data_IF_041154830729
#
_entry.id   IF_041154830729
#
_cell.length_a   1.000
_cell.length_b   1.000
_cell.length_c   1.000
_cell.angle_alpha   90.00
_cell.angle_beta   90.00
_cell.angle_gamma   90.00
#
_symmetry.space_group_name_H-M   'P 1'
#
loop_
_entity.id
_entity.type
_entity.pdbx_description
1 polymer ?
#
# COMPACT_ATOMS: atom_id res chain seq x y z
N UNK A 1 -35.41 25.75 60.91
CA UNK A 1 -34.36 26.55 60.31
C UNK A 1 -32.86 26.27 61.34
N UNK A 2 -31.63 25.81 60.51
CA UNK A 2 -31.02 25.97 59.33
C UNK A 2 -30.49 24.66 59.14
N UNK A 3 -30.56 23.78 57.74
CA UNK A 3 -28.90 24.14 57.26
C UNK A 3 -28.04 22.99 57.35
N UNK A 4 -27.40 22.73 55.98
CA UNK A 4 -26.41 21.68 55.77
C UNK A 4 -26.93 20.10 55.04
N UNK A 5 -26.90 19.56 54.43
CA UNK A 5 -26.71 19.89 52.77
C UNK A 5 -24.75 19.17 52.88
N UNK A 6 -24.69 18.31 51.98
CA UNK A 6 -24.20 17.51 51.15
C UNK A 6 -23.29 16.31 51.08
N UNK A 7 -23.70 15.20 50.79
CA UNK A 7 -23.04 15.13 49.65
C UNK A 7 -21.68 14.78 49.02
N UNK A 8 -22.00 13.09 49.12
CA UNK A 8 -21.71 12.18 48.11
C UNK A 8 -20.08 11.74 48.05
N UNK A 9 -19.99 11.00 48.74
CA UNK A 9 -18.76 9.50 47.63
C UNK A 9 -18.30 9.73 46.61
N UNK A 10 -17.38 9.87 45.47
CA UNK A 10 -17.20 9.41 45.01
C UNK A 10 -15.49 9.77 44.51
N UNK A 11 -14.76 8.59 45.28
CA UNK A 11 -13.48 8.35 44.52
C UNK A 11 -13.67 7.79 42.74
N UNK A 12 -13.32 8.87 41.90
CA UNK A 12 -12.64 8.34 40.71
C UNK A 12 -11.96 9.28 40.19
N UNK A 13 -10.79 8.84 40.48
CA UNK A 13 -9.39 9.26 39.85
C UNK A 13 -9.79 8.99 38.43
N UNK A 14 -10.36 9.47 37.59
CA UNK A 14 -9.72 9.15 35.92
C UNK A 14 -8.83 9.42 35.84
N UNK A 15 -8.03 8.17 35.38
CA UNK A 15 -6.91 8.31 34.87
C UNK A 15 -6.44 8.47 33.39
N UNK A 16 -5.81 9.81 32.82
CA UNK A 16 -5.20 10.63 31.59
C UNK A 16 -5.29 8.82 30.83
N UNK A 17 -5.79 9.05 29.90
CA UNK A 17 -5.28 7.70 28.92
C UNK A 17 -5.11 9.24 28.03
N UNK A 18 -3.67 9.43 27.72
CA UNK A 18 -3.02 9.59 26.30
C UNK A 18 -3.46 8.89 25.21
N UNK A 19 -4.78 8.92 24.69
CA UNK A 19 -4.66 8.68 22.80
C UNK A 19 -4.10 9.65 22.23
N UNK A 20 -2.36 8.60 22.14
CA UNK A 20 -1.80 9.62 21.07
C UNK A 20 -2.71 9.47 19.77
N UNK A 21 -3.14 10.13 18.74
CA UNK A 21 -3.49 9.80 17.83
C UNK A 21 -2.65 9.49 16.82
N UNK A 22 -2.83 7.87 16.36
CA UNK A 22 -2.26 7.14 15.23
C UNK A 22 -2.99 7.80 14.10
N UNK A 23 -2.20 8.61 13.37
CA UNK A 23 -2.24 8.89 12.62
C UNK A 23 -2.74 8.27 10.98
N UNK A 24 -3.43 7.75 11.05
CA UNK A 24 -3.61 6.95 9.96
C UNK A 24 -3.63 8.08 8.70
N UNK A 25 -2.38 7.37 7.88
CA UNK A 25 -1.90 8.57 6.72
C UNK A 25 -2.90 7.31 5.55
N UNK A 26 -3.95 8.63 5.62
CA UNK A 26 -5.09 8.03 4.45
C UNK A 26 -3.91 8.28 3.29
N UNK A 27 -4.10 7.32 2.13
CA UNK A 27 -3.53 7.97 1.47
C UNK A 27 -3.96 8.66 0.48
N UNK A 28 -3.60 10.22 0.88
CA UNK A 28 -3.79 11.18 -0.13
C UNK A 28 -4.31 10.79 -1.88
N UNK A 29 -5.64 10.52 -1.94
CA UNK A 29 -5.71 10.47 -3.22
C UNK A 29 -5.80 11.86 -3.40
N UNK A 30 -4.71 11.80 -4.54
CA UNK A 30 -4.44 13.37 -5.33
C UNK A 30 -5.15 13.85 -6.05
N UNK A 31 -5.88 14.93 -6.08
CA UNK A 31 -6.79 14.61 -7.45
C UNK A 31 -5.95 14.89 -9.09
N UNK A 32 -4.68 15.24 -8.83
CA UNK A 32 -4.13 15.19 -9.90
C UNK A 32 -4.26 13.61 -10.81
N UNK A 33 -4.42 13.06 -10.50
CA UNK A 33 -4.61 11.59 -10.46
C UNK A 33 -5.89 11.33 -11.66
N UNK A 34 -6.71 12.46 -11.38
CA UNK A 34 -7.62 12.38 -12.74
C UNK A 34 -7.61 12.51 -14.14
N UNK A 35 -6.35 13.22 -14.32
CA UNK A 35 -5.89 13.08 -15.62
C UNK A 35 -5.07 12.02 -16.03
N UNK A 36 -5.50 11.05 -17.06
CA UNK A 36 -4.66 9.99 -17.23
C UNK A 36 -2.82 9.89 -17.40
N UNK A 37 -2.54 11.15 -17.13
CA UNK A 37 -1.17 11.47 -17.10
C UNK A 37 -0.73 11.03 -16.11
N UNK A 38 -1.35 11.22 -14.88
CA UNK A 38 -1.29 10.28 -13.34
C UNK A 38 -1.12 8.61 -13.42
N UNK A 39 -2.37 8.04 -14.09
CA UNK A 39 -2.12 6.30 -13.72
C UNK A 39 -1.10 6.14 -14.70
N UNK A 40 -0.84 6.85 -15.99
CA UNK A 40 0.48 6.42 -16.38
C UNK A 40 2.19 6.72 -16.25
N UNK A 41 2.26 7.73 -15.52
CA UNK A 41 3.04 8.16 -14.38
C UNK A 41 2.79 7.07 -13.27
N UNK A 42 2.58 6.68 -12.13
CA UNK A 42 2.24 5.71 -11.83
C UNK A 42 2.88 4.23 -12.65
N UNK A 43 1.84 3.97 -13.83
CA UNK A 43 2.37 2.40 -14.26
C UNK A 43 3.76 2.62 -14.17
N UNK A 44 4.80 3.54 -15.03
CA UNK A 44 5.91 3.42 -15.38
C UNK A 44 7.11 3.75 -14.45
N UNK A 45 6.17 4.07 -13.14
CA UNK A 45 7.03 3.95 -11.13
C UNK A 45 6.63 2.26 -11.19
N UNK A 46 5.49 1.78 -11.04
CA UNK A 46 5.59 -0.15 -10.97
C UNK A 46 6.13 -0.19 -11.79
N UNK A 47 6.55 0.04 -13.19
CA UNK A 47 7.03 -1.15 -14.00
C UNK A 47 8.38 -0.84 -13.81
N UNK A 48 9.40 0.15 -13.62
CA UNK A 48 10.52 0.55 -12.90
C UNK A 48 10.62 -0.14 -11.80
N UNK A 49 9.71 0.17 -10.40
CA UNK A 49 10.16 -0.86 -9.55
C UNK A 49 10.44 -2.19 -9.43
N UNK A 50 9.03 -2.78 -10.32
CA UNK A 50 9.32 -4.47 -10.11
C UNK A 50 10.63 -4.80 -11.48
N UNK A 51 10.92 -3.88 -12.40
CA UNK A 51 12.54 -4.47 -12.48
C UNK A 51 13.84 -4.10 -12.01
N UNK A 52 13.61 -3.30 -10.93
CA UNK A 52 14.82 -3.05 -10.01
C UNK A 52 14.47 -4.36 -8.74
N UNK A 53 13.50 -4.37 -8.60
CA UNK A 53 13.43 -5.67 -7.71
C UNK A 53 13.86 -6.88 -8.23
N UNK A 54 13.99 -7.51 -9.89
CA UNK A 54 14.26 -8.86 -10.17
C UNK A 54 16.19 -8.73 -10.80
N UNK A 55 16.56 -7.15 -10.70
CA UNK A 55 17.87 -7.03 -10.86
C UNK A 55 18.99 -7.52 -9.72
N UNK A 56 18.00 -7.30 -8.61
CA UNK A 56 18.79 -7.63 -7.44
C UNK A 56 18.86 -9.21 -7.51
N UNK A 57 20.44 -9.85 -7.57
CA UNK A 57 20.57 -11.12 -7.56
C UNK A 57 19.75 -12.43 -6.19
N UNK A 58 19.39 -12.86 -6.71
CA UNK A 58 18.38 -14.47 -5.79
C UNK A 58 19.64 -14.44 -4.91
N UNK A 59 19.91 -14.37 -2.99
CA UNK A 59 20.14 -15.01 -2.10
C UNK A 59 20.81 -16.59 -2.40
N UNK A 60 21.96 -16.74 -1.92
CA UNK A 60 21.13 -18.99 -2.03
C UNK A 60 21.05 -19.05 -1.05
N UNK A 61 20.43 -18.69 -0.24
CA UNK A 61 19.52 -18.70 1.09
C UNK A 61 18.19 -18.60 0.67
N UNK A 62 17.21 -19.44 0.59
CA UNK A 62 15.79 -18.64 -0.18
C UNK A 62 15.84 -18.65 -1.65
N UNK A 63 17.02 -19.34 -2.55
CA UNK A 63 17.01 -19.01 -4.04
C UNK A 63 15.54 -19.61 -4.41
N UNK A 64 14.62 -20.44 -4.53
CA UNK A 64 14.23 -21.05 -4.89
C UNK A 64 12.98 -20.73 -5.07
N UNK A 65 12.73 -19.51 -3.88
CA UNK A 65 11.44 -18.44 -3.50
C UNK A 65 11.99 -17.50 -4.19
N UNK A 66 12.79 -16.78 -4.25
CA UNK A 66 13.50 -15.62 -4.86
C UNK A 66 13.11 -15.62 -6.52
N UNK A 67 13.46 -16.58 -6.87
CA UNK A 67 13.63 -17.32 -8.47
C UNK A 67 12.39 -17.20 -8.65
N UNK A 68 10.89 -17.73 -7.80
CA UNK A 68 9.57 -17.92 -7.98
C UNK A 68 8.89 -16.70 -7.91
N UNK A 69 9.41 -15.40 -6.97
CA UNK A 69 9.31 -14.14 -6.80
C UNK A 69 9.24 -13.16 -8.43
N UNK A 70 10.84 -13.54 -8.92
CA UNK A 70 11.29 -12.82 -9.65
C UNK A 70 10.58 -13.47 -11.12
N UNK A 71 10.00 -14.92 -11.20
CA UNK A 71 9.18 -14.98 -12.03
C UNK A 71 7.65 -14.77 -12.45
N UNK A 72 7.13 -14.61 -10.93
CA UNK A 72 5.62 -13.91 -10.94
C UNK A 72 5.90 -12.60 -11.36
N UNK A 73 6.78 -11.81 -11.23
CA UNK A 73 7.41 -9.96 -11.31
C UNK A 73 7.42 -9.86 -13.15
N UNK A 74 8.11 -11.35 -13.80
CA UNK A 74 8.62 -10.94 -15.02
C UNK A 74 6.96 -10.68 -16.12
N UNK A 75 6.21 -11.65 -15.44
CA UNK A 75 4.82 -12.31 -15.73
C UNK A 75 3.88 -10.70 -15.52
N UNK A 76 4.48 -10.38 -14.67
CA UNK A 76 3.38 -9.10 -14.18
C UNK A 76 4.02 -8.05 -15.45
N UNK A 77 5.47 -7.45 -15.64
CA UNK A 77 5.90 -6.78 -16.38
C UNK A 77 4.98 -7.31 -18.06
N UNK A 78 5.27 -8.40 -18.05
CA UNK A 78 4.79 -8.40 -19.50
C UNK A 78 3.21 -8.18 -19.84
N UNK A 79 2.42 -8.20 -18.60
CA UNK A 79 1.56 -7.70 -18.74
C UNK A 79 1.06 -6.32 -18.87
N UNK A 80 1.94 -5.47 -18.37
CA UNK A 80 1.79 -4.05 -18.50
C UNK A 80 2.50 -3.80 -20.20
N UNK A 81 3.20 -4.68 -20.41
CA UNK A 81 3.58 -4.44 -21.83
C UNK A 81 2.54 -4.45 -23.11
N UNK A 82 1.71 -6.10 -22.82
CA UNK A 82 0.91 -6.40 -23.81
C UNK A 82 -0.45 -5.21 -23.60
N UNK A 83 -0.55 -5.07 -22.55
CA UNK A 83 -1.72 -4.27 -22.17
C UNK A 83 -0.84 -2.43 -22.98
N UNK A 84 0.07 -2.39 -23.04
CA UNK A 84 0.72 -0.75 -23.91
C UNK A 84 0.49 -1.29 -25.30
N UNK A 85 1.08 -2.23 -25.58
CA UNK A 85 1.05 -2.50 -27.30
C UNK A 85 -0.45 -2.47 -27.93
N UNK A 86 -1.64 -2.92 -26.98
CA UNK A 86 -2.99 -2.96 -27.21
C UNK A 86 -3.80 -1.08 -26.94
N UNK A 87 -3.04 -0.32 -26.28
CA UNK A 87 -3.42 0.83 -26.19
C UNK A 87 -4.57 0.70 -25.11
N UNK A 88 -4.32 0.02 -23.86
CA UNK A 88 -5.46 -0.23 -23.35
C UNK A 88 -5.58 1.19 -21.83
N UNK A 89 -6.64 1.33 -21.42
CA UNK A 89 -6.84 2.29 -20.61
C UNK A 89 -5.51 1.99 -19.35
N UNK A 90 -4.85 2.96 -19.24
CA UNK A 90 -3.56 3.03 -18.10
C UNK A 90 -3.99 2.72 -16.79
N UNK A 91 -5.39 3.20 -16.71
CA UNK A 91 -6.25 3.34 -14.51
C UNK A 91 -6.69 2.27 -14.69
N UNK A 92 -7.35 1.40 -15.35
CA UNK A 92 -7.47 0.29 -15.47
C UNK A 92 -6.58 -0.77 -15.23
N UNK A 93 -5.51 -0.48 -16.45
CA UNK A 93 -4.27 -1.33 -16.40
C UNK A 93 -3.29 -1.20 -14.57
N UNK A 94 -3.62 -0.01 -14.15
CA UNK A 94 -3.51 0.00 -12.94
C UNK A 94 -3.75 -0.59 -11.55
N UNK A 95 -5.81 -0.92 -12.17
CA UNK A 95 -6.13 -1.28 -10.85
C UNK A 95 -5.44 -2.56 -10.99
N UNK A 96 -5.53 -3.82 -12.40
CA UNK A 96 -4.89 -4.92 -12.48
C UNK A 96 -3.73 -4.85 -11.83
N UNK A 97 -2.56 -4.30 -11.98
CA UNK A 97 -1.44 -4.64 -11.23
C UNK A 97 -1.68 -4.50 -9.98
N UNK A 98 -2.47 -3.18 -9.03
CA UNK A 98 -2.73 -3.41 -7.59
C UNK A 98 -3.13 -4.70 -7.46
N UNK A 99 -4.18 -5.23 -7.82
CA UNK A 99 -4.48 -6.83 -7.26
C UNK A 99 -3.47 -7.98 -7.56
N UNK A 100 -3.02 -7.90 -8.90
CA UNK A 100 -1.85 -8.84 -8.79
C UNK A 100 -0.62 -8.93 -8.20
N UNK A 101 -0.02 -7.06 -8.17
CA UNK A 101 0.85 -6.96 -6.51
C UNK A 101 0.30 -7.74 -5.38
N UNK A 102 -0.77 -7.30 -5.08
CA UNK A 102 -1.02 -8.36 -3.32
C UNK A 102 -1.24 -9.46 -3.75
N UNK A 103 -0.94 -10.52 -4.77
CA UNK A 103 -0.89 -12.09 -4.52
C UNK A 103 0.74 -12.18 -4.66
N UNK A 104 1.66 -11.25 -4.64
CA UNK A 104 3.08 -11.21 -4.97
C UNK A 104 3.36 -11.91 -3.29
N UNK A 105 4.44 -12.99 -3.42
CA UNK A 105 5.02 -13.26 -2.12
C UNK A 105 5.56 -12.12 -0.84
N UNK A 106 5.29 -11.86 -0.06
CA UNK A 106 5.97 -10.98 1.26
C UNK A 106 7.38 -10.61 0.55
N UNK A 107 7.80 -9.63 0.89
CA UNK A 107 9.54 -9.43 0.91
C UNK A 107 9.91 -10.63 2.33
N UNK A 108 10.88 -11.51 1.97
CA UNK A 108 11.89 -12.04 3.29
C UNK A 108 12.87 -11.03 3.52
#
# INVERSE_FOLDING_TARGET
MPLFRTSLRWFFALAVTAAAPAVAVQPASDPALNDTSGCTALVDIVQESLRGEIDVVCPKDGKDACEAKNGQIRALLDIVDERRKRKADECETLVQLNRLLRTLPPKT
#
